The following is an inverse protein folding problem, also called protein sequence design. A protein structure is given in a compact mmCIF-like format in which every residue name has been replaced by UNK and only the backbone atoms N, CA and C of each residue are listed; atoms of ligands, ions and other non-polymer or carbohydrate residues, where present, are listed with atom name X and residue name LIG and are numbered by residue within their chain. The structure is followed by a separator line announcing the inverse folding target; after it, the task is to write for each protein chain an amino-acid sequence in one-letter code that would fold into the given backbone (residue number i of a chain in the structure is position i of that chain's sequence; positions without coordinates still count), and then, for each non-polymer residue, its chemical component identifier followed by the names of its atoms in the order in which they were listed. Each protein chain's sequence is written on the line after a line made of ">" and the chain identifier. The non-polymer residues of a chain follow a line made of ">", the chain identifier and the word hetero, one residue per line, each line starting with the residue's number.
data_IF_553449679122
#
_entry.id   IF_553449679122
#
_cell.length_a   1.000
_cell.length_b   1.000
_cell.length_c   1.000
_cell.angle_alpha   90.00
_cell.angle_beta   90.00
_cell.angle_gamma   90.00
#
_symmetry.space_group_name_H-M   'P 1'
#
loop_
_entity.id
_entity.type
_entity.pdbx_description
1 polymer ?
#
# COMPACT_ATOMS: atom_id res chain seq x y z
N UNK A 1 10.67 -3.71 -13.10
CA UNK A 1 9.78 -2.73 -11.78
C UNK A 1 8.13 -3.20 -11.93
N UNK A 2 7.33 -3.13 -12.65
CA UNK A 2 5.84 -3.39 -13.18
C UNK A 2 5.95 -4.98 -11.57
N UNK A 3 6.14 -5.40 -11.68
CA UNK A 3 5.83 -7.26 -11.24
C UNK A 3 5.68 -6.81 -9.65
N UNK A 4 6.83 -6.27 -9.15
CA UNK A 4 6.77 -5.85 -8.07
C UNK A 4 5.25 -4.91 -7.35
N UNK A 5 5.66 -4.39 -7.93
CA UNK A 5 4.28 -3.17 -7.70
C UNK A 5 2.81 -3.82 -8.09
N UNK A 6 2.40 -4.59 -9.37
CA UNK A 6 1.28 -4.87 -9.85
C UNK A 6 0.86 -6.16 -8.48
N UNK A 7 1.61 -6.97 -8.01
CA UNK A 7 1.70 -8.67 -6.99
C UNK A 7 1.70 -7.92 -5.34
N UNK A 8 3.12 -8.69 -4.82
CA UNK A 8 3.11 -8.23 -3.77
C UNK A 8 3.01 -6.79 -2.95
N UNK A 9 3.31 -6.12 -3.88
CA UNK A 9 3.70 -4.89 -2.97
C UNK A 9 1.87 -4.34 -2.77
N UNK A 10 1.39 -4.11 -4.03
CA UNK A 10 -0.18 -4.23 -3.73
C UNK A 10 -1.33 -4.66 -2.61
N UNK A 11 -0.56 -5.82 -2.50
CA UNK A 11 -1.57 -6.92 -1.43
C UNK A 11 -1.49 -6.16 -0.35
N UNK A 12 -0.11 -6.20 0.01
CA UNK A 12 0.82 -5.80 1.18
C UNK A 12 0.54 -4.15 1.91
N UNK A 13 0.23 -3.18 0.98
CA UNK A 13 0.16 -2.23 1.18
C UNK A 13 -1.38 -2.24 1.33
N UNK A 14 -2.39 -2.56 0.56
CA UNK A 14 -3.49 -2.48 0.57
C UNK A 14 -4.48 -3.19 1.83
N UNK A 15 -3.56 -4.32 1.58
CA UNK A 15 -4.55 -5.13 3.19
C UNK A 15 -3.71 -5.14 4.08
N UNK A 16 -2.69 -4.83 4.74
CA UNK A 16 -1.89 -4.51 6.18
C UNK A 16 -1.29 -3.65 6.59
N UNK A 17 -1.25 -2.45 5.43
CA UNK A 17 -1.01 -0.95 5.90
C UNK A 17 -1.74 -0.12 6.41
N UNK A 18 -1.95 -0.11 7.40
CA UNK A 18 -3.06 1.17 7.93
C UNK A 18 -2.57 2.42 7.81
N UNK A 19 -3.65 3.55 7.28
CA UNK A 19 -3.11 4.76 6.78
C UNK A 19 -4.45 5.43 7.77
N UNK A 20 -3.81 7.11 7.86
CA UNK A 20 -4.88 7.88 8.21
C UNK A 20 -5.30 8.91 7.12
N UNK A 21 -6.63 9.06 7.44
CA UNK A 21 -7.00 9.89 6.67
C UNK A 21 -7.26 11.15 6.86
N UNK A 22 -7.22 12.46 6.46
CA UNK A 22 -7.54 13.91 6.30
C UNK A 22 -8.93 14.08 7.09
N UNK A 23 -9.91 13.94 7.90
CA UNK A 23 -10.95 14.42 7.64
C UNK A 23 -11.22 16.08 7.47
N UNK A 24 -10.89 16.31 8.83
CA UNK A 24 -10.95 17.73 7.95
C UNK A 24 -9.95 18.89 8.56
N UNK A 25 -9.98 19.70 7.80
CA UNK A 25 -8.93 20.99 8.19
C UNK A 25 -9.43 22.48 7.66
N UNK A 26 -9.62 22.85 8.86
CA UNK A 26 -10.22 24.28 9.43
C UNK A 26 -8.82 25.62 9.46
N UNK A 27 -9.10 26.57 9.47
CA UNK A 27 -8.55 27.81 9.32
C UNK A 27 -9.40 28.77 10.69
N UNK A 28 -8.23 28.52 11.73
CA UNK A 28 -8.78 29.85 13.08
C UNK A 28 -7.89 30.76 13.42
N UNK A 29 -8.09 31.99 12.67
CA UNK A 29 -7.10 33.38 12.36
C UNK A 29 -5.98 32.91 11.63
N UNK A 30 -4.66 32.48 12.42
CA UNK A 30 -3.87 32.62 11.71
C UNK A 30 -3.15 30.98 11.65
N UNK A 31 -3.85 30.13 12.71
CA UNK A 31 -3.40 28.93 12.91
C UNK A 31 -4.46 27.84 11.89
N UNK A 32 -3.80 26.54 11.47
CA UNK A 32 -4.46 25.37 10.16
C UNK A 32 -4.70 24.54 11.75
N UNK A 33 -5.88 24.12 11.64
CA UNK A 33 -6.00 21.99 12.54
C UNK A 33 -6.73 21.92 11.76
N UNK A 34 -5.94 20.24 11.50
CA UNK A 34 -6.06 19.54 11.25
C UNK A 34 -6.66 18.22 11.81
N UNK A 35 -7.74 17.83 11.71
CA UNK A 35 -8.80 16.15 12.03
C UNK A 35 -8.29 15.23 11.08
N UNK A 36 -7.43 13.95 12.17
CA UNK A 36 -7.49 13.08 11.08
C UNK A 36 -8.38 11.69 11.92
N UNK A 37 -8.93 10.89 10.82
CA UNK A 37 -9.30 9.97 11.52
C UNK A 37 -8.38 8.68 12.34
N UNK A 38 -9.18 7.57 12.55
CA UNK A 38 -8.37 6.51 12.79
C UNK A 38 -7.25 5.67 12.29
N UNK A 39 -6.27 5.23 12.42
CA UNK A 39 -5.41 4.33 11.41
C UNK A 39 -6.34 3.46 11.08
N UNK A 40 -6.69 3.42 9.42
CA UNK A 40 -7.28 1.79 9.07
C UNK A 40 -6.74 1.17 7.20
N UNK A 41 -6.59 0.21 7.37
CA UNK A 41 -5.94 -0.54 6.24
C UNK A 41 -7.06 -0.11 4.64
N UNK A 42 -6.29 0.52 3.85
CA UNK A 42 -7.53 0.47 2.68
C UNK A 42 -8.63 -0.17 2.44
N UNK A 43 -8.01 -1.47 2.75
CA UNK A 43 -9.11 -2.62 2.69
C UNK A 43 -10.38 -3.01 3.80
N UNK A 44 -10.30 -2.65 4.96
CA UNK A 44 -10.83 -2.14 6.38
C UNK A 44 -11.54 -1.04 5.80
N UNK A 45 -10.82 -0.05 4.67
CA UNK A 45 -11.95 1.35 4.63
C UNK A 45 -12.77 0.80 3.39
N UNK A 46 -12.30 -0.45 2.45
CA UNK A 46 -13.11 -0.66 1.22
C UNK A 46 -14.40 -1.45 1.88
N UNK A 47 -14.07 -2.26 2.71
CA UNK A 47 -15.30 -3.44 3.40
C UNK A 47 -16.08 -2.16 4.28
N UNK A 48 -16.10 -1.15 4.56
CA UNK A 48 -16.56 -0.26 5.66
C UNK A 48 -17.61 0.54 4.09
N UNK A 49 -17.06 0.51 3.07
CA UNK A 49 -17.58 1.24 2.04
C UNK A 49 -18.90 0.52 1.88
N UNK A 50 -20.20 1.91 1.58
CA UNK A 50 -21.13 0.93 0.98
C UNK A 50 -21.37 1.33 -0.63
N UNK A 51 -20.78 2.17 -1.64
CA UNK A 51 -20.32 2.11 -2.79
C UNK A 51 -20.04 0.23 -3.35
N UNK A 52 -19.28 -0.16 -2.20
CA UNK A 52 -19.12 -1.61 -2.60
C UNK A 52 -19.61 -2.96 -2.66
N UNK A 53 -20.09 -3.07 -3.90
CA UNK A 53 -20.98 -4.54 -3.58
C UNK A 53 -20.71 -5.24 -3.25
N UNK A 54 -21.31 -6.43 -2.39
CA UNK A 54 -20.88 -7.68 -0.97
C UNK A 54 -20.22 -8.24 -1.67
N UNK A 55 -20.55 -8.80 -2.87
CA UNK A 55 -19.72 -9.71 -3.90
C UNK A 55 -18.31 -9.65 -4.27
N UNK A 56 -18.20 -8.05 -4.68
CA UNK A 56 -16.47 -8.00 -4.59
C UNK A 56 -16.09 -7.67 -3.42
N UNK A 57 -16.54 -7.03 -1.43
CA UNK A 57 -15.98 -7.11 -0.69
C UNK A 57 -15.96 -8.63 -0.24
N UNK A 58 -16.44 -9.68 -0.91
CA UNK A 58 -16.52 -10.91 -0.47
C UNK A 58 -15.18 -11.39 -0.77
N UNK A 59 -15.09 -11.23 -2.11
CA UNK A 59 -13.59 -11.55 -3.32
C UNK A 59 -12.27 -11.28 -2.64
N UNK A 60 -12.52 -9.59 -1.68
CA UNK A 60 -11.46 -9.54 -1.05
C UNK A 60 -10.88 -10.08 0.32
N UNK A 61 -12.42 -10.30 0.96
CA UNK A 61 -12.10 -11.46 1.80
C UNK A 61 -11.29 -12.55 1.75
N UNK A 62 -11.43 -13.15 0.46
CA UNK A 62 -10.85 -14.47 0.50
C UNK A 62 -9.79 -14.16 -0.03
N UNK A 63 -9.43 -13.02 -0.71
CA UNK A 63 -7.80 -12.91 -1.40
C UNK A 63 -6.96 -12.26 0.39
N UNK A 64 -7.36 -11.56 0.94
CA UNK A 64 -6.55 -11.45 2.55
C UNK A 64 -7.05 -12.60 3.26
N UNK A 65 -7.81 -13.76 3.08
CA UNK A 65 -7.53 -15.18 4.05
C UNK A 65 -6.85 -15.94 3.66
N UNK A 66 -5.89 -15.52 1.88
CA UNK A 66 -4.82 -16.58 1.16
C UNK A 66 -3.59 -15.72 1.47
N UNK A 67 -3.47 -14.70 2.04
CA UNK A 67 -2.34 -13.94 1.94
C UNK A 67 -1.89 -14.09 3.27
N UNK A 68 -0.03 -13.78 3.61
CA UNK A 68 0.18 -14.26 4.85
C UNK A 68 1.00 -12.79 4.61
N UNK A 69 0.81 -11.74 5.49
CA UNK A 69 1.98 -10.52 5.75
C UNK A 69 3.17 -10.30 5.65
N UNK A 70 4.09 -11.42 6.24
CA UNK A 70 4.88 -11.91 6.79
C UNK A 70 5.76 -12.77 5.46
N UNK A 71 5.42 -13.36 4.61
CA UNK A 71 5.97 -13.95 3.27
C UNK A 71 6.07 -12.84 2.10
N UNK A 72 4.55 -12.10 2.36
CA UNK A 72 4.63 -10.87 1.28
C UNK A 72 5.73 -10.18 1.80
N UNK A 73 5.80 -9.62 3.04
CA UNK A 73 7.06 -8.93 3.09
C UNK A 73 8.17 -9.34 2.76
N UNK A 74 8.34 -10.62 3.28
CA UNK A 74 10.19 -11.55 2.35
C UNK A 74 10.20 -11.57 0.89
N UNK A 75 9.65 -11.73 0.25
CA UNK A 75 9.28 -11.69 -1.08
C UNK A 75 9.22 -9.95 -1.82
N UNK A 76 8.43 -9.26 -1.09
CA UNK A 76 9.28 -7.65 -1.41
C UNK A 76 10.57 -7.44 -1.08
N UNK A 77 10.80 -7.81 -0.26
CA UNK A 77 12.45 -7.68 0.20
C UNK A 77 13.51 -8.00 -0.79
N UNK A 78 12.98 -9.67 -1.04
CA UNK A 78 13.71 -10.37 -2.51
C UNK A 78 13.79 -9.91 -3.43
N UNK A 79 12.97 -9.31 -3.91
CA UNK A 79 12.96 -8.67 -4.79
C UNK A 79 13.63 -7.12 -5.08
N UNK A 80 13.34 -6.50 -4.13
CA UNK A 80 14.04 -4.95 -3.89
C UNK A 80 15.44 -5.97 -3.91
N UNK A 81 16.30 -6.41 -3.23
CA UNK A 81 17.46 -6.72 -3.08
C UNK A 81 17.77 -6.78 -4.54
N UNK A 82 17.17 -8.04 -5.44
CA UNK A 82 18.05 -8.17 -6.75
C UNK A 82 17.70 -7.44 -7.92
N UNK A 83 16.65 -6.16 -7.68
CA UNK A 83 16.80 -5.09 -8.28
C UNK A 83 17.58 -4.17 -8.30
N UNK A 84 18.36 -3.86 -7.08
CA UNK A 84 19.81 -3.64 -6.66
C UNK A 84 20.68 -4.03 -7.13
N UNK A 85 20.57 -5.13 -6.77
CA UNK A 85 22.12 -5.84 -7.55
C UNK A 85 22.22 -5.67 -9.12
N UNK A 86 21.11 -6.02 -9.82
CA UNK A 86 21.00 -5.59 -11.03
C UNK A 86 21.42 -4.37 -11.28
N UNK A 87 21.07 -3.36 -10.87
CA UNK A 87 21.46 -1.66 -11.03
C UNK A 87 23.29 -1.71 -11.03
N UNK A 88 23.54 -2.13 -9.91
CA UNK A 88 24.81 -2.17 -9.35
C UNK A 88 25.51 -2.68 -10.75
N UNK A 89 24.81 -3.95 -11.52
CA UNK A 89 26.08 -4.59 -12.34
C UNK A 89 25.89 -3.59 -13.40
N UNK A 90 25.03 -2.76 -13.66
CA UNK A 90 24.87 -1.96 -15.11
C UNK A 90 26.02 -1.04 -14.91
N UNK A 91 26.70 -1.25 -16.37
CA UNK A 91 28.30 0.20 -16.22
C UNK A 91 27.51 1.31 -16.39
N UNK A 92 28.52 1.97 -15.91
CA UNK A 92 28.20 3.44 -15.43
C UNK A 92 27.68 3.76 -16.90
N UNK A 93 26.88 4.36 -17.58
CA UNK A 93 26.89 5.10 -18.86
C UNK A 93 27.48 6.41 -18.47
N UNK A 94 28.95 6.26 -19.14
CA UNK A 94 29.82 8.41 -19.12
C UNK A 94 28.40 8.54 -20.27
N UNK A 95 28.00 9.88 -20.03
CA UNK A 95 27.23 11.11 -20.58
C UNK A 95 28.37 11.86 -20.67
N UNK A 96 29.13 12.52 -21.63
CA UNK A 96 29.94 13.21 -22.04
C UNK A 96 29.38 14.21 -22.73
#
# INVERSE_FOLDING_TARGET
>A
MNNLYANEWRLFHNFYMPSVKLVSKNRIGSKTVKAYDRPKTPLERTLASEEVSDYKKEGLRRIAAQTNPFVLRRMIQQKIALIFKAQKSQPKTTTG
#
